data_IF_858326411510
#
_entry.id   IF_858326411510
#
_cell.length_a   1.000
_cell.length_b   1.000
_cell.length_c   1.000
_cell.angle_alpha   90.00
_cell.angle_beta   90.00
_cell.angle_gamma   90.00
#
_symmetry.space_group_name_H-M   'P 1'
#
loop_
_entity.id
_entity.type
_entity.pdbx_description
1 polymer ?
#
# COMPACT_ATOMS: atom_id res chain seq x y z
N UNK A 1 -56.41 42.99 -33.48
CA UNK A 1 -55.30 43.85 -34.40
C UNK A 1 -54.52 42.72 -35.13
N UNK A 2 -54.50 42.42 -36.21
CA UNK A 2 -53.13 41.41 -37.24
C UNK A 2 -52.81 42.50 -37.94
N UNK A 3 -50.79 42.68 -37.41
CA UNK A 3 -50.21 42.97 -38.53
C UNK A 3 -49.18 42.47 -38.14
N UNK A 4 -47.86 41.75 -38.60
CA UNK A 4 -47.25 41.81 -40.09
C UNK A 4 -46.77 40.43 -40.70
N UNK A 5 -46.74 40.36 -41.67
CA UNK A 5 -46.55 39.11 -42.83
C UNK A 5 -45.01 39.79 -43.34
N UNK A 6 -44.47 39.40 -43.60
CA UNK A 6 -43.14 39.83 -44.66
C UNK A 6 -41.42 39.38 -44.64
N UNK A 7 -41.78 38.01 -45.54
CA UNK A 7 -40.31 38.02 -46.52
C UNK A 7 -38.79 38.05 -46.40
N UNK A 8 -38.02 36.86 -46.28
CA UNK A 8 -37.77 36.12 -47.40
C UNK A 8 -36.95 35.00 -47.39
N UNK A 9 -37.32 34.07 -48.60
CA UNK A 9 -36.87 32.91 -48.92
C UNK A 9 -36.08 32.77 -50.06
N UNK A 10 -34.76 32.33 -50.52
CA UNK A 10 -34.35 32.11 -51.63
C UNK A 10 -32.62 30.96 -51.13
N UNK A 11 -32.93 29.96 -50.92
CA UNK A 11 -32.26 28.95 -52.32
C UNK A 11 -30.58 29.42 -52.81
N UNK A 12 -30.05 28.37 -52.01
CA UNK A 12 -29.25 27.86 -52.59
C UNK A 12 -29.14 25.73 -52.19
N UNK A 13 -29.61 25.01 -53.51
CA UNK A 13 -29.18 23.74 -53.42
C UNK A 13 -27.82 23.64 -54.08
N UNK A 14 -26.97 22.86 -53.38
CA UNK A 14 -26.03 22.25 -54.86
C UNK A 14 -26.08 20.19 -54.14
N UNK A 15 -26.81 20.06 -54.89
CA UNK A 15 -26.28 18.23 -55.37
C UNK A 15 -25.45 18.39 -55.90
N UNK A 16 -24.31 17.33 -55.63
CA UNK A 16 -23.57 16.63 -56.50
C UNK A 16 -22.56 15.78 -55.41
N UNK A 17 -22.95 14.49 -55.41
CA UNK A 17 -22.78 13.26 -55.89
C UNK A 17 -21.10 12.43 -55.50
N UNK A 18 -21.00 11.42 -54.91
CA UNK A 18 -19.74 10.17 -54.97
C UNK A 18 -18.52 10.79 -54.27
N UNK A 19 -18.31 9.98 -53.19
CA UNK A 19 -17.15 9.37 -53.00
C UNK A 19 -17.14 8.77 -51.25
N UNK A 20 -16.99 7.79 -50.95
CA UNK A 20 -16.37 7.15 -49.65
C UNK A 20 -15.29 6.96 -49.45
N UNK A 21 -14.36 7.90 -48.76
CA UNK A 21 -13.07 8.36 -48.25
C UNK A 21 -12.79 7.72 -46.56
N UNK A 22 -12.34 6.36 -46.43
CA UNK A 22 -12.05 6.48 -44.94
C UNK A 22 -11.56 7.99 -44.73
N UNK A 23 -11.71 8.07 -42.94
CA UNK A 23 -10.59 8.66 -42.50
C UNK A 23 -10.93 8.07 -41.13
N UNK A 24 -9.78 8.05 -40.28
CA UNK A 24 -9.53 7.39 -39.30
C UNK A 24 -10.69 8.53 -37.83
N UNK A 25 -10.81 7.24 -36.48
CA UNK A 25 -11.06 8.08 -35.35
C UNK A 25 -10.08 9.51 -35.20
N UNK A 26 -10.62 10.58 -34.25
CA UNK A 26 -10.28 11.47 -33.65
C UNK A 26 -10.20 11.17 -32.51
N UNK A 27 -8.53 11.15 -31.92
CA UNK A 27 -8.13 10.12 -30.93
C UNK A 27 -8.62 11.77 -29.74
N UNK A 28 -9.39 11.43 -29.00
CA UNK A 28 -10.01 12.69 -28.06
C UNK A 28 -8.33 12.69 -27.00
N UNK A 29 -6.99 13.50 -27.00
CA UNK A 29 -6.36 13.34 -26.25
C UNK A 29 -6.65 14.45 -24.78
N UNK A 30 -6.94 13.99 -23.83
CA UNK A 30 -7.72 15.20 -22.58
C UNK A 30 -6.48 14.98 -21.89
N UNK A 31 -5.97 16.26 -21.79
CA UNK A 31 -4.96 16.69 -21.21
C UNK A 31 -5.34 16.66 -19.36
N UNK A 32 -4.66 15.86 -18.72
CA UNK A 32 -4.68 15.78 -17.26
C UNK A 32 -3.80 16.68 -16.45
N UNK A 33 -4.24 17.80 -16.42
CA UNK A 33 -3.64 19.13 -15.50
C UNK A 33 -4.34 18.75 -13.90
N UNK A 34 -2.87 18.61 -13.43
CA UNK A 34 -3.10 18.56 -11.99
C UNK A 34 -2.46 19.31 -11.43
N UNK A 35 -3.51 19.70 -10.48
CA UNK A 35 -3.16 20.87 -9.60
C UNK A 35 -2.62 20.54 -8.16
N UNK A 36 -1.10 20.50 -8.34
CA UNK A 36 -0.42 20.26 -7.01
C UNK A 36 -1.08 20.93 -5.54
N UNK A 37 -1.36 20.86 -5.38
CA UNK A 37 -1.65 21.09 -3.73
C UNK A 37 -0.91 21.31 -2.52
N UNK A 38 -0.68 22.26 -2.51
CA UNK A 38 0.78 22.62 -1.18
C UNK A 38 -0.11 22.37 -0.14
N UNK A 39 0.43 20.88 0.30
CA UNK A 39 0.16 20.65 1.70
C UNK A 39 1.20 21.27 2.89
N UNK A 40 0.49 22.17 3.19
CA UNK A 40 1.55 22.96 4.60
C UNK A 40 1.52 21.84 5.48
N UNK A 41 2.74 21.71 6.30
CA UNK A 41 3.05 20.27 6.95
C UNK A 41 2.32 21.41 8.43
N UNK A 42 1.58 20.51 9.39
CA UNK A 42 1.77 20.77 10.69
C UNK A 42 2.80 19.99 11.49
N UNK A 43 3.86 21.00 11.77
CA UNK A 43 4.93 20.70 12.74
C UNK A 43 4.09 20.36 13.77
N UNK A 44 4.40 18.52 14.55
CA UNK A 44 3.90 18.04 15.35
C UNK A 44 4.94 18.15 16.73
N UNK A 45 4.82 18.88 17.88
CA UNK A 45 6.05 18.99 18.94
C UNK A 45 6.27 17.51 19.52
N UNK A 46 7.12 17.30 19.63
CA UNK A 46 7.76 16.21 20.60
C UNK A 46 7.67 16.61 21.43
N UNK A 47 7.05 15.59 22.33
CA UNK A 47 6.93 15.60 23.78
C UNK A 47 7.97 14.91 24.45
N UNK A 48 8.74 16.21 25.12
CA UNK A 48 10.10 15.57 25.88
C UNK A 48 9.73 14.96 27.51
N UNK A 49 9.92 13.86 27.47
CA UNK A 49 9.73 13.13 28.83
C UNK A 49 11.29 13.42 29.46
N UNK A 50 10.91 14.36 30.98
CA UNK A 50 12.35 14.48 31.85
C UNK A 50 11.62 13.25 32.76
N UNK A 51 12.88 12.62 33.43
CA UNK A 51 12.20 11.83 34.76
C UNK A 51 12.80 13.02 35.95
N UNK A 52 11.23 13.28 36.63
CA UNK A 52 11.64 13.92 38.08
C UNK A 52 11.30 12.76 39.19
N UNK A 53 12.63 13.40 39.45
CA UNK A 53 12.71 12.76 40.94
C UNK A 53 11.68 12.54 41.97
N UNK A 54 11.83 11.65 43.10
CA UNK A 54 11.20 11.42 44.10
C UNK A 54 11.54 12.04 45.06
N UNK A 55 10.61 12.60 46.19
CA UNK A 55 10.78 13.69 47.20
C UNK A 55 9.42 13.82 47.92
N UNK A 56 9.15 12.62 49.09
CA UNK A 56 8.05 13.06 49.85
C UNK A 56 8.72 11.58 50.94
N UNK A 57 9.49 12.65 51.83
CA UNK A 57 10.07 11.41 53.25
C UNK A 57 8.76 11.00 53.69
N UNK A 58 9.06 9.86 54.67
CA UNK A 58 8.78 9.84 56.00
C UNK A 58 9.82 9.74 56.78
N UNK A 59 9.35 10.28 58.27
CA UNK A 59 10.38 10.23 59.52
C UNK A 59 10.44 9.47 60.02
N UNK A 60 11.75 8.76 60.43
CA UNK A 60 12.39 7.19 61.14
C UNK A 60 12.97 7.35 61.92
N UNK A 61 12.89 7.51 63.14
CA UNK A 61 13.89 7.53 63.96
C UNK A 61 14.62 6.58 64.61
N UNK A 62 16.51 6.57 64.71
CA UNK A 62 17.26 6.26 65.38
C UNK A 62 17.50 4.72 65.24
N UNK A 63 18.92 4.30 65.40
CA UNK A 63 19.73 3.86 65.76
C UNK A 63 21.09 3.06 64.39
N UNK A 64 21.86 3.54 64.51
CA UNK A 64 22.92 3.11 65.41
C UNK A 64 24.19 1.88 64.50
N UNK A 65 25.28 2.15 64.30
CA UNK A 65 26.50 1.21 63.68
C UNK A 65 26.58 1.49 62.23
N UNK A 66 28.00 2.45 62.39
CA UNK A 66 29.27 2.32 62.24
C UNK A 66 29.78 1.40 61.21
N UNK A 67 31.44 1.87 60.83
CA UNK A 67 32.33 1.24 59.76
C UNK A 67 32.08 1.43 58.62
N UNK A 68 32.78 2.21 57.35
CA UNK A 68 34.73 2.44 57.63
C UNK A 68 35.09 3.36 56.55
N UNK A 69 36.26 3.87 56.77
CA UNK A 69 36.85 4.86 56.26
C UNK A 69 37.63 3.99 54.73
N UNK A 70 37.67 4.91 53.84
CA UNK A 70 39.50 5.33 53.37
C UNK A 70 39.49 6.28 52.13
N UNK A 71 40.24 7.44 52.35
CA UNK A 71 41.53 8.21 51.69
C UNK A 71 41.19 8.70 50.32
N UNK A 72 41.17 9.81 49.96
CA UNK A 72 42.19 10.70 49.42
C UNK A 72 42.30 10.60 47.94
N UNK A 73 42.90 11.73 47.20
CA UNK A 73 43.49 13.02 47.32
C UNK A 73 43.01 14.33 46.27
N UNK A 74 42.98 15.67 46.51
CA UNK A 74 43.88 16.46 45.15
C UNK A 74 42.74 16.78 44.18
N UNK A 75 43.03 17.41 43.56
CA UNK A 75 43.40 19.20 44.18
C UNK A 75 42.53 19.72 42.80
N UNK A 76 41.88 21.23 43.03
CA UNK A 76 42.12 22.69 42.21
C UNK A 76 42.55 23.08 41.10
N UNK A 77 41.94 23.51 40.14
CA UNK A 77 41.84 24.79 40.09
C UNK A 77 40.84 25.69 39.15
N UNK A 78 39.80 26.38 39.60
CA UNK A 78 39.64 28.08 39.29
C UNK A 78 40.84 28.26 38.02
N UNK A 79 39.87 29.18 36.87
CA UNK A 79 38.64 30.67 37.38
C UNK A 79 38.35 31.04 36.20
N UNK A 80 37.13 32.01 36.10
CA UNK A 80 36.71 32.85 35.84
C UNK A 80 37.71 33.98 35.44
N UNK A 81 37.40 34.42 33.81
CA UNK A 81 36.35 34.90 33.34
C UNK A 81 36.40 36.29 32.30
N UNK A 82 34.94 36.70 31.67
CA UNK A 82 34.56 37.72 30.92
C UNK A 82 35.48 38.76 29.90
N UNK A 83 34.75 38.76 29.03
CA UNK A 83 34.28 40.04 28.21
C UNK A 83 34.96 40.54 26.65
N UNK A 84 34.05 40.85 25.87
CA UNK A 84 33.93 42.03 25.17
C UNK A 84 34.86 42.06 23.80
N UNK A 85 34.95 42.23 22.58
CA UNK A 85 34.73 42.76 21.16
C UNK A 85 35.91 43.37 21.26
N UNK A 86 36.44 43.40 20.06
CA UNK A 86 36.91 44.70 19.35
C UNK A 86 37.26 44.11 17.83
N UNK A 87 36.61 44.10 16.67
CA UNK A 87 37.21 44.41 15.16
C UNK A 87 38.58 44.82 14.65
N UNK A 88 39.22 44.03 13.89
CA UNK A 88 40.07 44.44 13.57
C UNK A 88 40.37 43.48 11.77
N UNK A 89 40.16 43.92 10.77
CA UNK A 89 40.20 43.74 9.22
C UNK A 89 41.79 43.49 8.83
N UNK A 90 41.94 42.67 7.83
CA UNK A 90 43.33 42.57 6.95
C UNK A 90 43.04 41.07 6.27
N UNK A 91 42.77 41.31 4.79
CA UNK A 91 43.28 40.77 3.80
C UNK A 91 43.28 39.55 3.11
N UNK A 92 43.17 38.92 2.08
CA UNK A 92 43.24 37.93 1.60
C UNK A 92 44.47 37.12 1.67
N UNK A 93 44.56 35.71 1.33
CA UNK A 93 45.53 35.09 0.26
C UNK A 93 44.93 34.08 -0.44
N UNK A 94 45.26 33.42 -1.19
CA UNK A 94 44.54 32.82 -2.16
C UNK A 94 44.30 31.42 -2.08
N UNK A 95 42.99 30.96 -2.73
CA UNK A 95 42.90 29.58 -2.62
C UNK A 95 43.97 28.46 -3.66
N UNK A 96 44.23 27.21 -3.93
CA UNK A 96 44.77 26.55 -4.97
C UNK A 96 43.93 26.24 -5.50
N UNK A 97 43.90 25.78 -7.18
CA UNK A 97 43.15 25.43 -7.90
C UNK A 97 42.74 23.96 -7.77
N UNK A 98 41.35 23.51 -8.08
CA UNK A 98 41.58 22.08 -7.87
C UNK A 98 42.02 21.05 -9.46
N UNK A 99 42.42 20.48 -9.59
CA UNK A 99 43.16 19.49 -10.73
C UNK A 99 41.49 18.72 -11.30
N UNK A 100 41.60 19.17 -12.64
CA UNK A 100 40.88 18.58 -13.47
C UNK A 100 40.57 17.01 -13.65
N UNK A 101 38.82 17.07 -13.73
CA UNK A 101 38.35 16.00 -13.38
C UNK A 101 38.80 14.49 -14.94
N UNK A 102 38.99 13.70 -14.83
CA UNK A 102 39.41 12.83 -15.83
C UNK A 102 37.74 12.32 -16.33
N UNK A 103 38.05 12.53 -17.82
CA UNK A 103 36.86 12.26 -18.58
C UNK A 103 36.55 10.68 -18.40
N UNK A 104 35.37 10.39 -17.75
CA UNK A 104 34.81 8.98 -17.96
C UNK A 104 33.62 8.81 -19.28
N UNK A 105 34.28 8.02 -20.04
CA UNK A 105 33.82 7.67 -21.45
C UNK A 105 32.12 7.21 -21.15
N UNK A 106 31.12 7.78 -21.99
CA UNK A 106 29.63 7.64 -21.98
C UNK A 106 29.20 6.45 -22.41
N UNK A 107 30.08 5.74 -22.72
CA UNK A 107 29.45 4.33 -23.40
C UNK A 107 29.03 3.14 -22.51
N UNK A 108 29.91 3.47 -21.02
CA UNK A 108 29.80 2.34 -20.32
C UNK A 108 28.97 2.60 -19.22
N UNK A 109 28.28 3.82 -19.42
CA UNK A 109 27.13 4.18 -18.92
C UNK A 109 25.58 3.33 -18.81
N UNK A 110 25.16 2.87 -19.84
CA UNK A 110 24.18 2.10 -20.38
C UNK A 110 23.54 0.67 -19.59
N UNK A 111 24.72 -0.44 -19.01
CA UNK A 111 24.39 -1.57 -18.73
C UNK A 111 24.93 -1.77 -17.36
N UNK A 112 24.69 -0.51 -16.43
CA UNK A 112 24.82 -0.79 -14.81
C UNK A 112 23.29 -1.24 -14.15
N UNK A 113 23.57 -2.74 -14.43
CA UNK A 113 22.88 -3.64 -13.28
C UNK A 113 22.84 -2.94 -12.20
N UNK A 114 21.67 -2.85 -11.43
CA UNK A 114 21.87 -2.32 -10.14
C UNK A 114 21.40 -3.51 -9.35
N UNK A 115 22.91 -4.01 -9.01
CA UNK A 115 22.46 -5.37 -7.73
C UNK A 115 21.28 -5.16 -6.93
N UNK A 116 20.79 -5.98 -6.48
CA UNK A 116 19.53 -6.31 -5.45
C UNK A 116 19.93 -5.09 -4.13
N UNK A 117 21.13 -5.40 -3.86
CA UNK A 117 21.36 -4.14 -2.95
C UNK A 117 21.67 -2.72 -2.71
N UNK A 118 21.76 -2.27 -4.22
CA UNK A 118 21.19 -0.90 -4.70
C UNK A 118 20.23 -0.64 -4.85
N UNK A 119 19.30 -1.64 -5.08
CA UNK A 119 17.99 -1.12 -4.91
C UNK A 119 17.21 -1.23 -3.19
N UNK A 120 17.63 -1.26 -2.39
CA UNK A 120 17.66 -0.90 -1.15
C UNK A 120 17.92 0.50 -1.17
N UNK A 121 19.20 0.70 -1.48
CA UNK A 121 19.79 2.42 -1.42
C UNK A 121 19.35 3.59 -2.33
N UNK A 122 18.36 2.86 -3.33
CA UNK A 122 17.35 3.46 -4.24
C UNK A 122 16.53 4.37 -3.19
N UNK A 123 16.48 5.87 -3.59
CA UNK A 123 15.63 6.15 -2.55
C UNK A 123 14.05 5.64 -2.61
N UNK A 124 13.25 5.19 -1.85
CA UNK A 124 11.59 4.65 -1.57
C UNK A 124 10.90 5.34 -2.54
N UNK A 125 10.69 6.29 -3.03
CA UNK A 125 10.21 6.95 -4.01
C UNK A 125 10.24 6.49 -4.97
N UNK A 126 11.70 6.07 -5.23
CA UNK A 126 11.70 5.36 -6.66
C UNK A 126 11.12 3.72 -7.14
N UNK A 127 11.50 3.05 -5.93
CA UNK A 127 11.06 1.69 -5.94
C UNK A 127 9.56 1.83 -5.99
N UNK A 128 8.97 2.42 -5.42
CA UNK A 128 7.57 2.75 -5.50
C UNK A 128 6.85 2.82 -6.78
N UNK A 129 7.59 4.00 -7.33
CA UNK A 129 7.28 4.39 -8.62
C UNK A 129 7.20 3.25 -9.82
N UNK A 130 8.77 2.43 -9.83
CA UNK A 130 8.91 1.17 -10.44
C UNK A 130 7.93 -0.12 -10.05
N UNK A 131 7.70 -0.02 -8.51
CA UNK A 131 6.56 -1.43 -8.87
C UNK A 131 4.80 -0.97 -9.51
N UNK A 132 5.12 0.40 -8.73
CA UNK A 132 3.37 0.63 -9.52
C UNK A 132 3.53 1.02 -11.19
N UNK A 133 4.27 1.34 -11.99
CA UNK A 133 4.55 0.52 -13.64
C UNK A 133 4.55 -0.54 -13.81
N UNK A 134 5.31 -1.22 -12.84
CA UNK A 134 5.08 -2.55 -13.73
C UNK A 134 3.70 -3.36 -13.36
N UNK A 135 3.12 -2.80 -12.08
CA UNK A 135 1.63 -3.07 -11.71
C UNK A 135 0.34 -2.81 -12.85
N UNK A 136 0.69 -1.29 -13.51
CA UNK A 136 0.28 -0.62 -14.65
C UNK A 136 0.52 -1.66 -16.03
N UNK A 137 1.60 -1.65 -16.43
CA UNK A 137 2.07 -2.65 -17.45
C UNK A 137 1.60 -3.78 -17.32
N UNK A 138 1.45 -4.78 -16.31
CA UNK A 138 0.82 -5.96 -16.54
C UNK A 138 -0.91 -6.17 -16.87
N UNK A 139 -1.35 -4.77 -16.91
CA UNK A 139 -2.70 -4.56 -17.44
C UNK A 139 -3.31 -5.77 -16.04
N UNK A 140 -3.61 -5.61 -15.15
CA UNK A 140 -3.53 -6.05 -13.51
C UNK A 140 -4.43 -5.63 -12.50
N UNK A 141 -5.13 -4.14 -13.70
CA UNK A 141 -6.12 -3.35 -12.84
C UNK A 141 -7.40 -4.21 -12.48
N UNK A 142 -7.50 -3.92 -11.74
CA UNK A 142 -8.96 -4.47 -10.76
C UNK A 142 -10.11 -3.90 -11.98
N UNK A 143 -11.62 -4.58 -11.86
CA UNK A 143 -12.59 -3.60 -12.42
C UNK A 143 -12.55 -3.08 -11.60
N UNK A 144 -13.18 -1.38 -11.83
CA UNK A 144 -14.12 -0.37 -11.45
C UNK A 144 -14.93 -0.67 -10.79
N UNK A 145 -14.95 -0.55 -9.02
CA UNK A 145 -16.31 -1.26 -8.33
C UNK A 145 -17.46 0.28 -8.16
N UNK A 146 -18.48 -0.76 -7.84
CA UNK A 146 -19.39 0.03 -7.61
C UNK A 146 -19.83 0.92 -6.48
N UNK A 147 -20.11 2.54 -5.95
CA UNK A 147 -20.56 2.38 -4.52
C UNK A 147 -21.12 1.52 -3.57
N UNK A 148 -19.81 1.40 -2.56
CA UNK A 148 -19.92 0.22 -1.16
C UNK A 148 -20.89 0.74 -0.16
N UNK A 149 -20.85 2.00 -0.33
CA UNK A 149 -21.60 2.75 0.95
C UNK A 149 -22.54 3.77 0.47
N UNK A 150 -23.31 3.88 1.02
CA UNK A 150 -24.82 4.63 0.95
C UNK A 150 -24.64 5.88 0.62
N UNK A 151 -23.76 6.50 1.76
CA UNK A 151 -23.23 8.02 1.60
C UNK A 151 -22.67 7.67 -0.21
N UNK A 152 -21.82 7.50 -0.69
CA UNK A 152 -21.40 7.25 -2.29
C UNK A 152 -22.27 6.79 -2.96
N UNK A 153 -23.01 6.06 -3.14
CA UNK A 153 -24.24 5.89 -3.80
C UNK A 153 -24.77 7.16 -4.03
N UNK A 154 -25.28 8.16 -2.87
CA UNK A 154 -26.34 8.91 -2.93
C UNK A 154 -25.69 10.10 -3.45
N UNK A 155 -23.87 9.82 -3.19
CA UNK A 155 -23.08 11.43 -3.74
C UNK A 155 -22.69 10.65 -5.02
N UNK A 156 -23.07 9.39 -5.96
CA UNK A 156 -23.37 9.75 -7.19
C UNK A 156 -24.06 9.55 -7.92
N UNK A 157 -25.83 9.28 -7.34
CA UNK A 157 -26.73 9.83 -7.50
C UNK A 157 -26.98 11.21 -8.04
N UNK A 158 -26.83 11.80 -6.72
CA UNK A 158 -27.04 13.41 -6.30
C UNK A 158 -26.32 14.36 -7.94
N UNK A 159 -24.50 13.54 -7.97
CA UNK A 159 -24.29 14.54 -8.76
C UNK A 159 -24.36 14.20 -10.21
N UNK A 160 -24.95 13.01 -10.77
CA UNK A 160 -25.54 12.51 -11.73
C UNK A 160 -26.73 13.42 -12.34
N UNK A 161 -27.63 13.62 -11.14
CA UNK A 161 -28.88 14.13 -11.43
C UNK A 161 -28.78 15.89 -11.24
N UNK A 162 -27.62 16.11 -10.70
CA UNK A 162 -27.23 17.66 -10.63
C UNK A 162 -26.31 18.25 -11.41
N UNK A 163 -25.52 17.52 -12.71
CA UNK A 163 -24.83 17.96 -13.55
C UNK A 163 -24.89 19.29 -14.19
N UNK A 164 -23.84 19.85 -13.98
CA UNK A 164 -24.34 21.32 -14.73
C UNK A 164 -25.36 22.36 -13.56
N UNK A 165 -25.69 22.37 -12.68
CA UNK A 165 -27.00 22.96 -11.99
C UNK A 165 -25.69 23.84 -11.20
N UNK A 166 -24.79 23.69 -10.78
CA UNK A 166 -23.73 24.33 -10.30
C UNK A 166 -22.65 25.31 -10.99
N UNK A 167 -22.20 26.08 -10.93
CA UNK A 167 -20.65 26.66 -11.96
C UNK A 167 -19.59 26.20 -10.89
N UNK A 168 -19.53 26.22 -9.66
CA UNK A 168 -19.10 26.30 -8.73
C UNK A 168 -18.67 24.63 -7.98
N UNK A 169 -17.90 24.00 -7.80
CA UNK A 169 -17.73 22.68 -6.97
C UNK A 169 -18.15 22.65 -5.67
N UNK A 170 -17.54 23.48 -5.17
CA UNK A 170 -17.78 24.20 -3.75
C UNK A 170 -19.25 24.38 -3.28
N UNK A 171 -19.79 24.59 -4.15
CA UNK A 171 -21.81 24.73 -4.27
C UNK A 171 -22.10 23.86 -3.69
N UNK A 172 -21.76 22.90 -4.92
CA UNK A 172 -22.53 21.57 -5.15
C UNK A 172 -22.35 20.76 -4.13
N UNK A 173 -20.96 20.79 -3.12
CA UNK A 173 -20.85 20.05 -1.98
C UNK A 173 -21.36 19.95 -0.88
N UNK A 174 -21.81 21.75 -0.66
CA UNK A 174 -22.02 22.14 -0.08
C UNK A 174 -24.15 22.12 -0.03
N UNK A 175 -24.87 21.89 -0.88
CA UNK A 175 -25.82 21.52 -1.16
C UNK A 175 -26.28 19.95 -1.54
N UNK A 176 -25.35 19.20 -1.87
CA UNK A 176 -25.06 17.88 -1.39
C UNK A 176 -24.92 17.38 0.63
N UNK A 177 -23.96 18.01 1.01
CA UNK A 177 -23.97 17.94 2.03
C UNK A 177 -25.22 18.18 2.86
N UNK A 178 -26.48 18.98 2.63
CA UNK A 178 -27.48 19.51 3.43
C UNK A 178 -28.93 18.43 3.13
N UNK A 179 -28.71 18.22 1.41
CA UNK A 179 -29.84 16.84 1.09
C UNK A 179 -29.03 15.86 2.41
N UNK A 180 -27.69 15.68 1.93
CA UNK A 180 -27.56 14.07 2.88
C UNK A 180 -28.08 14.49 4.83
N UNK A 181 -27.98 15.20 5.46
CA UNK A 181 -28.42 15.36 6.38
C UNK A 181 -29.64 15.34 6.84
N UNK A 182 -30.66 15.85 5.60
CA UNK A 182 -32.20 15.81 5.63
C UNK A 182 -32.68 14.75 5.00
N UNK A 183 -31.71 13.82 4.09
CA UNK A 183 -32.58 12.67 3.86
C UNK A 183 -33.25 11.53 4.47
N UNK A 184 -34.49 11.57 4.10
CA UNK A 184 -35.64 10.71 4.71
C UNK A 184 -35.33 9.47 4.77
N UNK A 185 -35.73 9.06 6.01
CA UNK A 185 -35.83 7.21 6.18
C UNK A 185 -35.95 6.34 5.46
N UNK A 186 -36.92 6.58 4.67
CA UNK A 186 -36.98 5.22 3.52
C UNK A 186 -35.93 5.62 2.27
N UNK A 187 -35.59 6.94 1.99
CA UNK A 187 -34.46 6.78 1.13
C UNK A 187 -33.00 6.28 1.44
N UNK A 188 -32.65 6.33 2.62
CA UNK A 188 -31.92 5.76 3.16
C UNK A 188 -32.08 4.27 3.08
N UNK A 189 -33.06 3.55 3.31
CA UNK A 189 -33.25 1.97 3.29
C UNK A 189 -33.13 1.56 1.92
N UNK A 190 -33.61 2.35 0.68
CA UNK A 190 -33.33 2.06 -0.96
C UNK A 190 -31.77 2.28 -1.09
N UNK A 191 -31.51 3.24 -0.81
CA UNK A 191 -29.93 3.45 -0.99
C UNK A 191 -28.76 1.81 -0.54
N UNK A 192 -29.55 1.85 0.96
CA UNK A 192 -29.13 0.41 1.55
C UNK A 192 -29.05 -0.76 0.51
N UNK A 193 -30.43 -1.20 -0.17
CA UNK A 193 -30.68 -2.14 -0.82
C UNK A 193 -29.80 -2.21 -2.30
N UNK A 194 -29.57 -1.00 -3.01
CA UNK A 194 -28.29 -0.70 -3.65
C UNK A 194 -27.39 -0.61 -3.36
N UNK A 195 -26.84 -0.29 -2.04
CA UNK A 195 -25.28 -0.77 -1.99
C UNK A 195 -25.56 -2.09 -1.76
N UNK A 196 -26.35 -2.96 -1.42
CA UNK A 196 -26.08 -4.46 -0.92
C UNK A 196 -26.27 -5.15 -2.62
N UNK A 197 -26.83 -5.06 -3.43
CA UNK A 197 -26.68 -5.29 -5.03
C UNK A 197 -25.36 -4.98 -5.56
N UNK A 198 -25.04 -3.64 -5.44
CA UNK A 198 -23.63 -3.29 -5.80
C UNK A 198 -22.65 -4.00 -5.27
N UNK A 199 -22.41 -4.38 -3.89
CA UNK A 199 -21.65 -5.21 -3.31
C UNK A 199 -22.08 -6.57 -3.63
N UNK A 200 -22.49 -7.28 -4.52
CA UNK A 200 -22.95 -8.62 -5.10
C UNK A 200 -22.39 -8.23 -6.33
N UNK A 201 -22.92 -7.36 -7.04
CA UNK A 201 -22.60 -7.14 -8.31
C UNK A 201 -20.68 -6.71 -8.70
N UNK A 202 -19.72 -5.95 -8.08
CA UNK A 202 -18.73 -6.06 -7.13
C UNK A 202 -17.91 -7.25 -7.44
N UNK A 203 -18.92 -8.36 -6.66
CA UNK A 203 -17.54 -9.49 -5.75
C UNK A 203 -17.73 -10.61 -6.97
N UNK A 204 -18.69 -10.78 -7.87
CA UNK A 204 -19.55 -11.55 -8.76
C UNK A 204 -18.11 -10.98 -10.39
N UNK A 205 -18.42 -9.75 -10.34
CA UNK A 205 -17.25 -8.86 -11.29
C UNK A 205 -15.81 -9.23 -11.12
N UNK A 206 -16.08 -8.75 -9.98
CA UNK A 206 -14.08 -9.44 -9.68
C UNK A 206 -13.96 -10.58 -9.94
N UNK A 207 -14.85 -11.72 -9.14
CA UNK A 207 -14.51 -13.19 -9.52
C UNK A 207 -14.10 -13.63 -11.00
N UNK A 208 -15.38 -12.75 -12.02
CA UNK A 208 -15.12 -13.12 -13.06
C UNK A 208 -14.32 -12.94 -13.94
N UNK A 209 -13.87 -12.04 -13.40
CA UNK A 209 -11.90 -10.86 -14.02
C UNK A 209 -10.83 -11.82 -13.47
N UNK A 210 -10.75 -12.01 -12.09
CA UNK A 210 -10.02 -13.10 -11.70
C UNK A 210 -10.26 -14.90 -12.59
N UNK A 211 -11.25 -15.37 -12.76
CA UNK A 211 -11.13 -16.31 -13.47
C UNK A 211 -10.49 -15.90 -14.96
N UNK A 212 -10.46 -15.04 -15.86
CA UNK A 212 -10.34 -14.82 -16.68
C UNK A 212 -8.94 -14.58 -17.04
N UNK A 213 -8.12 -13.89 -15.78
CA UNK A 213 -6.90 -14.16 -15.53
C UNK A 213 -5.64 -15.67 -15.29
N UNK A 214 -4.59 -15.38 -15.71
CA UNK A 214 -3.79 -16.51 -15.66
C UNK A 214 -3.57 -16.58 -13.71
N UNK A 215 -3.80 -18.10 -13.35
CA UNK A 215 -3.05 -18.01 -11.75
C UNK A 215 -2.02 -17.40 -11.81
N UNK A 216 -0.93 -17.36 -12.48
CA UNK A 216 0.89 -17.07 -12.61
C UNK A 216 0.55 -15.00 -12.43
N UNK A 217 -0.78 -15.29 -13.35
CA UNK A 217 -0.16 -13.02 -12.98
C UNK A 217 -1.25 -12.88 -12.08
N UNK A 218 -1.69 -13.17 -11.74
CA UNK A 218 -2.85 -12.75 -10.05
C UNK A 218 -2.02 -12.95 -8.91
N UNK A 219 -0.94 -14.27 -9.27
CA UNK A 219 -0.29 -14.13 -8.23
C UNK A 219 1.07 -13.26 -8.04
N UNK A 220 1.40 -12.76 -9.11
CA UNK A 220 2.50 -11.68 -9.57
C UNK A 220 1.93 -10.34 -8.65
N UNK A 221 0.98 -10.47 -9.31
CA UNK A 221 -0.07 -8.97 -9.00
C UNK A 221 -0.20 -8.89 -7.39
N UNK A 222 -0.77 -9.84 -6.46
CA UNK A 222 -0.72 -9.87 -5.05
C UNK A 222 0.97 -9.57 -4.55
N UNK A 223 1.51 -10.02 -5.24
CA UNK A 223 3.30 -10.25 -4.78
C UNK A 223 3.82 -8.84 -5.01
N UNK A 224 3.39 -7.66 -5.88
CA UNK A 224 3.81 -6.70 -6.09
C UNK A 224 2.82 -5.60 -5.18
N UNK A 225 1.51 -5.84 -5.35
CA UNK A 225 0.75 -5.10 -4.17
C UNK A 225 0.97 -5.24 -2.51
N UNK A 226 1.51 -6.26 -2.45
CA UNK A 226 1.79 -6.69 -0.71
C UNK A 226 2.91 -5.90 -0.76
N UNK A 227 4.51 -5.76 -1.80
CA UNK A 227 5.18 -4.85 -1.66
C UNK A 227 4.65 -3.22 -1.63
N UNK A 228 3.85 -3.16 -2.38
CA UNK A 228 3.90 -1.49 -2.06
C UNK A 228 3.07 -1.10 -1.31
N UNK A 229 1.93 -1.95 -0.68
CA UNK A 229 1.33 -2.17 1.11
C UNK A 229 2.69 -1.83 1.73
N UNK A 230 3.57 -2.37 1.93
CA UNK A 230 4.51 -2.44 2.98
C UNK A 230 5.33 -0.93 2.87
N UNK A 231 5.75 -0.65 1.42
CA UNK A 231 6.48 0.69 0.95
C UNK A 231 5.57 1.72 1.34
N UNK A 232 4.05 1.78 0.90
CA UNK A 232 3.85 3.29 0.77
C UNK A 232 2.32 3.32 2.37
N UNK A 233 2.63 2.50 3.16
CA UNK A 233 1.84 2.30 4.36
C UNK A 233 0.28 2.88 4.29
N UNK A 234 -0.60 3.54 4.72
CA UNK A 234 -1.52 4.07 5.45
C UNK A 234 -2.31 4.32 3.95
N UNK A 235 -1.39 4.67 2.83
CA UNK A 235 -2.07 5.15 1.72
C UNK A 235 -2.49 3.99 0.51
N UNK A 236 -2.32 2.97 1.74
CA UNK A 236 -2.07 1.74 0.00
C UNK A 236 -2.92 0.82 0.27
N UNK A 237 -4.84 1.51 0.69
CA UNK A 237 -5.91 0.64 0.40
C UNK A 237 -6.36 -0.04 -0.66
N UNK A 238 -5.77 0.81 -1.93
CA UNK A 238 -5.84 0.92 -3.62
C UNK A 238 -5.67 -0.40 -3.91
N UNK A 239 -4.27 -1.12 -2.63
CA UNK A 239 -3.62 -2.11 -3.47
C UNK A 239 -3.40 -3.26 -2.63
N UNK A 240 -5.08 -3.43 -2.09
CA UNK A 240 -5.49 -4.62 -1.32
C UNK A 240 -5.41 -5.84 -2.29
N UNK A 241 -5.24 -6.88 -1.63
CA UNK A 241 -4.65 -8.20 -2.39
C UNK A 241 -5.94 -8.21 -2.87
N UNK A 242 -6.36 -9.18 -4.49
CA UNK A 242 -6.68 -9.54 -5.04
C UNK A 242 -6.85 -11.19 -4.07
N UNK A 243 -8.79 -11.57 -3.63
CA UNK A 243 -9.01 -12.89 -3.20
C UNK A 243 -8.75 -14.01 -4.46
N UNK A 244 -8.26 -14.81 -4.21
CA UNK A 244 -8.09 -15.93 -5.77
C UNK A 244 -8.69 -17.41 -4.66
N UNK A 245 -9.49 -17.73 -5.26
CA UNK A 245 -10.05 -19.19 -4.70
C UNK A 245 -8.92 -20.56 -5.23
N UNK A 246 -8.66 -20.25 -6.29
CA UNK A 246 -7.42 -21.33 -7.25
C UNK A 246 -6.15 -21.50 -6.27
N UNK A 247 -6.24 -20.65 -5.37
CA UNK A 247 -4.63 -21.05 -4.24
C UNK A 247 -5.39 -21.98 -3.10
N UNK A 248 -4.19 -22.70 -2.85
CA UNK A 248 -4.71 -23.44 -1.88
C UNK A 248 -5.18 -22.25 -0.42
N UNK A 249 -5.76 -22.54 0.04
CA UNK A 249 -5.46 -21.77 1.75
C UNK A 249 -4.42 -22.02 2.73
N UNK A 250 -4.19 -21.00 3.01
CA UNK A 250 -2.71 -21.19 4.29
C UNK A 250 -3.44 -21.32 5.57
N UNK A 251 -3.57 -22.86 5.77
CA UNK A 251 -3.41 -23.65 7.08
C UNK A 251 -2.09 -23.62 7.50
N UNK A 252 -2.19 -23.45 8.64
CA UNK A 252 -1.26 -23.94 9.36
C UNK A 252 -1.65 -25.26 10.24
N UNK A 253 -1.35 -26.47 10.92
CA UNK A 253 -1.76 -27.03 11.14
C UNK A 253 -1.99 -26.79 13.08
N UNK A 254 -1.65 -25.57 13.60
CA UNK A 254 -2.58 -24.56 14.53
C UNK A 254 -3.33 -24.06 14.36
N UNK A 255 -3.65 -23.52 13.07
CA UNK A 255 -5.15 -23.14 12.44
C UNK A 255 -5.70 -23.90 12.81
N UNK A 256 -5.95 -25.31 11.79
CA UNK A 256 -6.14 -26.55 12.19
C UNK A 256 -6.81 -27.07 13.51
N UNK A 257 -6.12 -26.80 14.01
CA UNK A 257 -6.46 -26.96 15.54
C UNK A 257 -7.37 -26.18 16.19
N UNK A 258 -7.42 -24.72 15.59
CA UNK A 258 -8.24 -24.39 16.46
C UNK A 258 -9.07 -23.91 15.82
N UNK A 259 -9.74 -24.29 14.67
CA UNK A 259 -10.61 -24.31 13.76
C UNK A 259 -11.24 -25.50 14.28
N UNK A 260 -11.02 -26.67 14.65
CA UNK A 260 -11.84 -27.94 15.04
C UNK A 260 -11.99 -27.67 16.35
N UNK A 261 -11.47 -26.68 17.31
CA UNK A 261 -12.01 -26.18 18.55
C UNK A 261 -12.45 -24.94 18.53
N UNK A 262 -13.28 -24.57 17.13
CA UNK A 262 -13.45 -22.90 17.28
C UNK A 262 -15.38 -22.72 18.34
N UNK A 263 -15.85 -24.04 18.67
CA UNK A 263 -16.81 -24.47 19.52
C UNK A 263 -16.65 -23.77 21.47
N UNK A 264 -15.53 -23.97 21.83
CA UNK A 264 -15.12 -23.25 22.68
C UNK A 264 -15.24 -21.64 22.81
N UNK A 265 -14.58 -21.22 21.72
CA UNK A 265 -14.85 -20.04 21.33
C UNK A 265 -16.33 -19.08 21.76
N UNK A 266 -17.46 -20.43 21.05
CA UNK A 266 -18.65 -19.23 21.25
C UNK A 266 -19.13 -19.73 22.52
N UNK A 267 -19.06 -21.19 23.08
CA UNK A 267 -19.22 -21.24 24.52
C UNK A 267 -18.81 -20.48 25.62
N UNK A 268 -17.52 -20.09 25.10
CA UNK A 268 -17.04 -19.23 26.64
C UNK A 268 -17.48 -17.83 26.82
N UNK A 269 -18.08 -18.21 27.97
CA UNK A 269 -18.50 -16.83 28.69
C UNK A 269 -16.75 -16.39 29.61
N UNK A 270 -15.68 -17.02 29.19
CA UNK A 270 -14.72 -16.71 29.33
C UNK A 270 -14.52 -15.70 27.77
N UNK A 271 -13.74 -14.32 27.69
CA UNK A 271 -13.08 -13.75 27.15
C UNK A 271 -12.18 -14.18 25.95
N UNK A 272 -12.23 -14.15 24.45
CA UNK A 272 -11.68 -15.04 23.21
C UNK A 272 -10.05 -14.52 23.80
N UNK A 273 -9.22 -14.17 24.54
CA UNK A 273 -7.97 -13.78 24.74
C UNK A 273 -7.90 -15.21 26.02
N UNK A 274 -8.70 -15.62 26.40
CA UNK A 274 -8.49 -16.37 27.82
C UNK A 274 -8.70 -17.91 27.07
N UNK A 275 -9.38 -18.19 26.32
CA UNK A 275 -9.80 -19.37 25.33
C UNK A 275 -8.62 -19.68 24.68
N UNK A 276 -8.18 -18.67 23.57
CA UNK A 276 -7.05 -18.39 22.76
C UNK A 276 -5.38 -19.22 23.70
N UNK A 277 -5.08 -18.38 25.10
CA UNK A 277 -4.46 -18.77 25.94
C UNK A 277 -4.48 -20.46 25.67
N UNK A 278 -5.36 -20.84 26.79
CA UNK A 278 -5.82 -22.11 27.20
C UNK A 278 -5.45 -23.17 25.18
N UNK A 279 -6.05 -22.96 24.56
CA UNK A 279 -5.95 -23.63 23.60
C UNK A 279 -4.31 -23.78 22.70
N UNK A 280 -3.79 -22.70 22.66
CA UNK A 280 -2.00 -22.53 22.88
C UNK A 280 -1.49 -23.52 23.36
N UNK A 281 -1.47 -23.35 25.02
CA UNK A 281 -0.89 -24.04 26.24
C UNK A 281 -1.29 -25.85 25.61
N UNK A 282 -2.25 -25.97 25.47
CA UNK A 282 -2.96 -27.33 24.91
C UNK A 282 -2.36 -27.76 23.75
N UNK A 283 -2.14 -27.09 22.60
CA UNK A 283 -1.24 -27.26 21.54
C UNK A 283 0.05 -27.73 21.83
N UNK A 284 0.50 -26.78 22.54
CA UNK A 284 2.31 -27.08 23.23
C UNK A 284 2.33 -28.47 23.80
N UNK A 285 1.23 -28.56 24.50
CA UNK A 285 1.30 -29.90 25.56
C UNK A 285 1.12 -31.43 24.56
N UNK A 286 0.31 -31.85 23.43
CA UNK A 286 0.30 -32.14 21.90
C UNK A 286 1.69 -32.49 21.52
N UNK A 287 1.71 -33.53 21.13
CA UNK A 287 2.99 -34.73 20.74
C UNK A 287 3.08 -34.51 19.72
N UNK A 288 3.72 -34.70 18.74
CA UNK A 288 4.11 -34.40 17.28
C UNK A 288 3.06 -35.27 16.22
N UNK A 289 3.02 -36.76 16.60
CA UNK A 289 2.09 -37.35 16.24
C UNK A 289 0.34 -36.71 16.38
N UNK A 290 0.06 -36.10 17.33
CA UNK A 290 -1.59 -35.95 17.37
C UNK A 290 -1.19 -34.24 16.45
N UNK A 291 -0.11 -33.69 16.55
CA UNK A 291 0.21 -32.47 15.69
C UNK A 291 -0.56 -32.51 14.38
N UNK A 292 0.65 -33.82 13.79
CA UNK A 292 0.15 -34.35 12.30
C UNK A 292 -1.00 -34.65 12.06
N UNK A 293 -1.99 -35.21 13.36
CA UNK A 293 -3.25 -35.33 12.48
C UNK A 293 -4.00 -33.93 12.09
N UNK A 294 -3.35 -32.90 12.58
CA UNK A 294 -4.02 -31.21 12.11
C UNK A 294 -3.47 -30.89 10.72
N UNK A 295 -2.28 -31.50 10.29
CA UNK A 295 -1.28 -31.16 9.56
C UNK A 295 -2.84 -31.49 8.27
N UNK A 296 -2.94 -30.34 7.31
CA UNK A 296 -3.69 -30.76 5.78
C UNK A 296 -3.55 -31.85 5.20
N UNK A 297 -3.69 -32.78 5.02
CA UNK A 297 -3.84 -33.96 3.57
C UNK A 297 -3.55 -33.37 2.91
N UNK A 298 -2.54 -33.23 2.18
CA UNK A 298 -1.93 -32.88 0.86
C UNK A 298 -2.88 -32.54 -0.49
N UNK A 299 -3.55 -33.52 -0.46
CA UNK A 299 -5.01 -33.22 -1.46
C UNK A 299 -5.38 -31.95 -1.37
N UNK A 300 -5.68 -31.66 -0.09
CA UNK A 300 -6.32 -30.14 0.14
C UNK A 300 -5.48 -29.23 0.08
N UNK A 301 -4.13 -29.53 0.50
CA UNK A 301 -3.35 -28.63 -0.50
C UNK A 301 -3.06 -27.86 -1.97
N UNK A 302 -3.74 -28.91 -2.46
CA UNK A 302 -4.03 -28.45 -3.90
C UNK A 302 -4.98 -27.81 -4.17
N UNK A 303 -5.30 -26.89 -4.70
CA UNK A 303 -6.37 -25.43 -4.79
C UNK A 303 -7.21 -25.94 -6.06
N UNK A 304 -7.77 -25.21 -6.53
CA UNK A 304 -8.98 -25.92 -7.45
C UNK A 304 -8.47 -26.19 -9.02
N UNK A 305 -7.15 -25.34 -9.36
CA UNK A 305 -6.32 -26.12 -10.66
C UNK A 305 -4.98 -27.05 -9.61
N UNK A 306 -5.37 -27.86 -9.24
CA UNK A 306 -4.55 -29.20 -8.79
C UNK A 306 -3.37 -29.06 -8.65
N UNK A 307 -3.01 -27.62 -8.66
CA UNK A 307 -1.70 -27.14 -8.44
C UNK A 307 -1.44 -27.20 -7.22
N UNK A 308 0.28 -27.27 -6.61
CA UNK A 308 0.53 -27.59 -5.04
C UNK A 308 1.15 -25.57 -5.48
N UNK A 309 0.85 -24.76 -4.33
CA UNK A 309 1.36 -23.66 -3.63
C UNK A 309 2.97 -23.23 -4.53
N UNK A 310 4.08 -24.77 -4.74
CA UNK A 310 5.04 -24.25 -4.52
C UNK A 310 5.46 -24.33 -6.40
N UNK A 311 4.10 -24.81 -6.93
CA UNK A 311 4.52 -25.20 -8.60
C UNK A 311 4.10 -24.17 -9.07
N UNK A 312 2.51 -23.39 -8.77
CA UNK A 312 2.25 -22.19 -8.68
C UNK A 312 3.30 -20.78 -8.65
N UNK A 313 4.33 -20.87 -7.69
CA UNK A 313 5.21 -19.46 -7.33
C UNK A 313 6.31 -20.01 -8.42
N UNK A 314 6.57 -20.83 -8.98
CA UNK A 314 7.66 -21.32 -10.02
C UNK A 314 7.05 -21.06 -11.39
N UNK A 315 6.08 -21.06 -11.62
CA UNK A 315 5.29 -20.45 -12.67
C UNK A 315 5.65 -18.94 -12.82
N UNK A 316 4.59 -18.59 -11.51
CA UNK A 316 4.74 -17.06 -11.32
C UNK A 316 6.12 -16.32 -11.72
N UNK A 317 7.06 -17.38 -10.81
CA UNK A 317 8.20 -16.48 -11.37
C UNK A 317 8.66 -16.91 -12.76
N UNK A 318 8.43 -17.46 -13.66
CA UNK A 318 8.73 -18.17 -14.79
C UNK A 318 7.79 -16.74 -15.72
N UNK A 319 6.74 -16.46 -15.48
CA UNK A 319 5.68 -15.68 -16.15
C UNK A 319 6.27 -14.33 -15.79
N UNK A 320 6.51 -13.80 -14.58
CA UNK A 320 7.24 -12.92 -14.30
C UNK A 320 7.97 -11.95 -15.18
N UNK A 321 9.30 -13.24 -15.17
CA UNK A 321 10.30 -12.96 -16.00
C UNK A 321 10.36 -12.99 -17.49
N UNK A 322 9.14 -13.22 -18.16
CA UNK A 322 9.05 -13.86 -19.67
C UNK A 322 8.22 -12.07 -19.36
N UNK A 323 7.34 -11.14 -18.99
CA UNK A 323 6.17 -10.10 -19.29
C UNK A 323 7.16 -9.19 -18.58
N UNK A 324 8.06 -9.13 -17.35
CA UNK A 324 8.95 -7.99 -17.29
C UNK A 324 9.57 -7.65 -18.33
N UNK A 325 9.76 -6.52 -18.83
CA UNK A 325 10.72 -6.56 -19.87
C UNK A 325 12.29 -5.36 -19.19
N UNK A 326 11.87 -6.21 -18.28
CA UNK A 326 13.43 -5.84 -16.97
C UNK A 326 14.24 -7.09 -17.16
N UNK A 327 15.31 -6.77 -17.90
CA UNK A 327 16.42 -7.86 -17.47
C UNK A 327 16.44 -8.21 -16.41
N UNK A 328 16.60 -9.52 -15.65
CA UNK A 328 16.74 -10.09 -14.42
C UNK A 328 17.00 -8.98 -13.55
N UNK A 329 15.73 -8.86 -12.78
CA UNK A 329 16.06 -8.69 -11.47
C UNK A 329 16.78 -10.19 -10.85
N UNK A 330 17.65 -10.18 -10.13
CA UNK A 330 18.02 -10.89 -9.21
C UNK A 330 16.76 -11.55 -8.77
N UNK A 331 16.44 -12.90 -9.23
CA UNK A 331 15.38 -12.98 -8.20
C UNK A 331 15.59 -12.88 -6.58
N UNK A 332 14.30 -12.12 -6.10
CA UNK A 332 14.56 -11.65 -4.71
C UNK A 332 14.92 -13.21 -3.50
N UNK A 333 16.19 -13.29 -3.18
CA UNK A 333 16.74 -14.38 -2.80
C UNK A 333 15.90 -15.09 -1.71
N UNK A 334 15.00 -15.04 -1.69
CA UNK A 334 13.84 -15.29 -0.60
C UNK A 334 12.83 -15.90 -1.94
N UNK A 335 12.37 -16.25 -3.04
CA UNK A 335 12.57 -16.79 -4.13
C UNK A 335 13.38 -17.67 -5.11
N UNK A 336 14.76 -17.74 -5.09
CA UNK A 336 15.71 -18.67 -4.81
C UNK A 336 15.33 -19.92 -3.55
N UNK A 337 14.23 -20.96 -4.32
CA UNK A 337 14.17 -22.20 -3.85
C UNK A 337 15.94 -22.85 -3.99
N UNK A 338 16.25 -23.15 -2.76
CA UNK A 338 17.42 -24.06 -2.71
C UNK A 338 16.72 -25.50 -3.87
N UNK A 339 17.51 -25.14 -4.98
CA UNK A 339 17.77 -26.24 -5.83
C UNK A 339 19.29 -26.81 -5.84
N UNK A 340 19.15 -27.87 -4.24
CA UNK A 340 20.20 -28.63 -3.92
C UNK A 340 20.56 -29.53 -5.46
N UNK A 341 21.86 -29.26 -6.81
CA UNK A 341 22.46 -29.74 -6.72
C UNK A 341 23.33 -30.01 -6.34
N UNK A 342 23.09 -31.26 -5.56
CA UNK A 342 24.47 -32.28 -4.92
C UNK A 342 25.37 -32.65 -6.11
N UNK A 343 26.42 -31.58 -6.25
CA UNK A 343 27.28 -32.17 -6.52
C UNK A 343 27.95 -33.69 -5.85
N UNK A 344 28.09 -34.78 -6.59
CA UNK A 344 28.59 -35.63 -5.87
C UNK A 344 30.37 -35.60 -5.87
N UNK A 345 30.55 -35.85 -4.70
CA UNK A 345 31.81 -35.63 -4.36
C UNK A 345 32.95 -37.10 -4.97
N UNK A 346 33.11 -37.12 -6.01
CA UNK A 346 33.98 -38.20 -6.43
C UNK A 346 35.70 -38.20 -5.59
N UNK A 347 36.25 -39.32 -5.53
CA UNK A 347 36.73 -39.69 -3.87
C UNK A 347 38.27 -39.46 -4.40
#
# INVERSE_FOLDING_TARGET
>A
MLTSVGRAAAQRLVLASAAPSKLPQLATQTLALRPAVATRGFAVSAWSRAPEKASTKPKAAAKKGEKKEKKTAADKKEKKTTAADKKGKKKAAPKPKPKPKATVDPEKAKASRLSPHAMKLLPLAQRKRRLASEYVKLDLQAPQTLPTSVYYAFQAEYFAKNRGKHEVAAEAFAAFHEEWKNLPKYELDRLESIVQENQKANAQKLEEWIKSQSPESVFVANWVRKSLVRDLGKSSRKYAQLPDSRYPAKSSSWVNFVRANKGEFQDAQAGFLEVSKELSERWKTLSDAEKQAFAEPEEKKKGSTGLSRAEIKDRAVAYWKEHSLLQPFATPAKFAIGTSDEQPLEK
#
